data_IF_784759041448
#
_entry.id   IF_784759041448
#
_cell.length_a   1.000
_cell.length_b   1.000
_cell.length_c   1.000
_cell.angle_alpha   90.00
_cell.angle_beta   90.00
_cell.angle_gamma   90.00
#
_symmetry.space_group_name_H-M   'P 1'
#
loop_
_entity.id
_entity.type
_entity.pdbx_description
1 polymer ?
#
# COMPACT_ATOMS: atom_id res chain seq x y z
N UNK A 1 -27.44 7.80 2.81
CA UNK A 1 -26.92 9.18 3.11
C UNK A 1 -26.11 9.71 2.64
N UNK A 2 -26.05 10.91 2.16
CA UNK A 2 -25.07 11.17 0.74
C UNK A 2 -24.11 12.13 1.17
N UNK A 3 -22.62 11.38 1.62
CA UNK A 3 -21.16 11.87 2.17
C UNK A 3 -20.47 11.72 1.21
N UNK A 4 -20.89 13.30 0.52
CA UNK A 4 -19.65 13.36 -0.47
C UNK A 4 -18.40 14.06 -0.49
N UNK A 5 -17.29 13.10 -0.15
CA UNK A 5 -16.08 13.17 -0.08
C UNK A 5 -14.86 12.94 -1.47
N UNK A 6 -14.38 14.11 -1.63
CA UNK A 6 -13.21 13.65 -2.77
C UNK A 6 -11.66 13.39 -1.94
N UNK A 7 -11.66 11.70 -2.18
CA UNK A 7 -10.41 11.43 -1.35
C UNK A 7 -8.95 12.12 -2.00
N UNK A 8 -8.48 12.34 -1.26
CA UNK A 8 -7.01 12.42 -2.45
C UNK A 8 -6.24 11.31 -2.47
N UNK A 9 -5.27 11.21 -3.19
CA UNK A 9 -4.46 10.50 -3.87
C UNK A 9 -3.74 10.62 -2.48
N UNK A 10 -2.95 10.60 -1.95
CA UNK A 10 -2.21 10.82 0.19
C UNK A 10 -3.08 10.00 0.61
N UNK A 11 -4.05 9.80 0.92
CA UNK A 11 -5.26 9.08 1.72
C UNK A 11 -5.69 8.16 1.37
N UNK A 12 -5.45 7.81 0.07
CA UNK A 12 -5.66 6.30 -0.19
C UNK A 12 -3.99 5.78 -0.06
N UNK A 13 -2.62 6.00 -0.63
CA UNK A 13 -1.68 5.85 -0.71
C UNK A 13 -1.55 5.55 1.02
N UNK A 14 -2.30 6.42 1.96
CA UNK A 14 -1.45 5.68 3.55
C UNK A 14 -2.92 4.86 3.91
N UNK A 15 -3.98 4.35 3.49
CA UNK A 15 -5.02 3.49 3.74
C UNK A 15 -4.19 2.69 3.59
N UNK A 16 -3.88 2.47 2.13
CA UNK A 16 -3.29 1.08 1.60
C UNK A 16 -1.66 0.77 2.09
N UNK A 17 -0.97 1.77 2.10
CA UNK A 17 -0.01 1.26 2.95
C UNK A 17 -0.40 0.46 4.45
N UNK A 18 -1.25 1.12 4.86
CA UNK A 18 -1.53 0.40 6.60
C UNK A 18 -2.40 -1.62 5.92
N UNK A 19 -2.87 -1.12 4.39
CA UNK A 19 -3.19 -2.91 4.51
C UNK A 19 -2.23 -3.70 3.70
N UNK A 20 -1.36 -2.54 3.31
CA UNK A 20 -0.09 -3.57 1.55
C UNK A 20 1.41 -3.77 2.42
N UNK A 21 1.40 -2.76 3.86
CA UNK A 21 3.10 -2.93 4.29
C UNK A 21 3.44 -4.65 4.54
N UNK A 22 2.45 -5.83 4.62
CA UNK A 22 3.03 -6.90 4.96
C UNK A 22 3.24 -7.70 3.86
N UNK A 23 2.31 -7.17 2.09
CA UNK A 23 2.61 -7.40 1.37
C UNK A 23 4.36 -7.16 0.69
N UNK A 24 3.84 -5.63 0.98
CA UNK A 24 5.17 -4.81 0.38
C UNK A 24 6.79 -5.71 0.98
N UNK A 25 6.39 -6.06 2.34
CA UNK A 25 7.62 -6.62 3.61
C UNK A 25 7.76 -7.48 2.31
N UNK A 26 7.01 -8.54 2.40
CA UNK A 26 6.80 -10.00 1.77
C UNK A 26 7.74 -9.85 0.16
N UNK A 27 7.00 -8.99 -0.79
CA UNK A 27 7.85 -8.35 -1.79
C UNK A 27 9.14 -8.06 -1.59
N UNK A 28 9.91 -7.17 -1.00
CA UNK A 28 11.22 -6.77 -0.62
C UNK A 28 11.86 -7.91 -0.11
N UNK A 29 11.59 -9.07 0.71
CA UNK A 29 12.33 -9.79 1.11
C UNK A 29 12.57 -10.81 -0.26
N UNK A 30 11.82 -11.41 -0.82
CA UNK A 30 11.48 -11.98 -1.98
C UNK A 30 12.51 -11.21 -2.75
N UNK A 31 12.71 -10.15 -3.40
CA UNK A 31 13.92 -9.42 -3.82
C UNK A 31 15.14 -9.19 -3.15
N UNK A 32 15.16 -9.07 -1.84
CA UNK A 32 16.61 -9.31 -1.42
C UNK A 32 17.06 -10.84 -1.66
N UNK A 33 16.75 -11.65 -1.41
CA UNK A 33 16.89 -12.93 -1.47
C UNK A 33 17.38 -13.50 -2.81
N UNK A 34 16.39 -12.98 -4.06
CA UNK A 34 16.82 -13.66 -5.63
C UNK A 34 17.67 -12.23 -5.92
N UNK A 35 18.40 -11.52 -5.25
CA UNK A 35 19.80 -10.62 -5.57
C UNK A 35 21.03 -11.41 -4.91
N UNK A 36 20.84 -11.92 -3.86
CA UNK A 36 21.94 -13.11 -3.57
C UNK A 36 22.33 -14.16 -4.30
N UNK A 37 21.21 -14.52 -4.84
CA UNK A 37 21.41 -16.00 -5.44
C UNK A 37 21.87 -15.07 -7.16
N UNK A 38 21.44 -14.16 -7.74
CA UNK A 38 21.91 -13.52 -8.58
C UNK A 38 23.52 -13.18 -8.32
N UNK A 39 24.04 -12.67 -7.11
CA UNK A 39 25.50 -12.32 -7.06
C UNK A 39 26.02 -13.65 -7.04
N UNK A 40 25.65 -14.65 -6.23
CA UNK A 40 26.49 -15.81 -6.93
C UNK A 40 26.25 -16.65 -7.99
N UNK A 41 25.16 -16.33 -8.91
CA UNK A 41 26.05 -16.38 -10.41
C UNK A 41 26.59 -15.31 -10.92
N UNK A 42 26.80 -14.29 -10.81
CA UNK A 42 27.31 -13.69 -11.59
C UNK A 42 28.86 -13.95 -11.55
N UNK A 43 29.13 -14.14 -9.90
CA UNK A 43 30.30 -14.85 -9.18
C UNK A 43 31.01 -15.60 -10.35
N UNK A 44 29.96 -16.67 -10.10
CA UNK A 44 30.37 -17.96 -10.97
C UNK A 44 30.42 -17.86 -12.32
N UNK A 45 30.10 -17.09 -12.86
CA UNK A 45 29.60 -16.51 -14.48
C UNK A 45 31.29 -15.29 -15.02
N UNK A 46 31.70 -15.01 -13.73
CA UNK A 46 33.34 -14.00 -13.93
C UNK A 46 34.18 -15.15 -13.78
N UNK A 47 34.59 -16.17 -13.57
CA UNK A 47 35.33 -17.50 -13.30
C UNK A 47 36.65 -17.32 -14.07
N UNK A 48 36.96 -16.29 -15.16
CA UNK A 48 38.23 -15.87 -15.78
C UNK A 48 38.65 -14.73 -14.99
N UNK A 49 37.62 -14.01 -14.19
CA UNK A 49 38.41 -13.09 -13.28
C UNK A 49 39.12 -13.39 -12.61
N UNK A 50 40.01 -12.07 -11.71
CA UNK A 50 40.69 -12.57 -10.65
C UNK A 50 39.79 -12.49 -8.95
N UNK A 51 39.89 -13.19 -8.04
CA UNK A 51 39.21 -13.56 -7.08
C UNK A 51 38.44 -12.10 -6.31
N UNK A 52 39.45 -11.20 -6.46
CA UNK A 52 39.21 -9.62 -6.07
C UNK A 52 37.79 -9.10 -6.38
N UNK A 53 38.04 -9.02 -8.13
CA UNK A 53 37.05 -8.62 -8.67
C UNK A 53 35.99 -9.36 -9.24
N UNK A 54 36.09 -10.15 -9.22
CA UNK A 54 34.88 -11.30 -8.97
C UNK A 54 33.91 -10.91 -7.67
N UNK A 55 34.05 -10.79 -6.80
CA UNK A 55 33.95 -10.33 -5.40
C UNK A 55 32.85 -9.02 -5.59
N UNK A 56 33.84 -8.15 -5.74
CA UNK A 56 33.26 -6.68 -5.70
C UNK A 56 32.64 -6.63 -6.99
N UNK A 57 32.22 -7.13 -8.27
CA UNK A 57 31.22 -6.91 -9.31
C UNK A 57 30.56 -7.65 -9.17
N UNK A 58 30.46 -8.53 -8.35
CA UNK A 58 29.16 -9.65 -8.01
C UNK A 58 28.13 -9.42 -6.98
N UNK A 59 28.94 -8.42 -6.22
CA UNK A 59 27.95 -7.86 -4.81
C UNK A 59 27.58 -6.16 -5.32
N UNK A 60 28.89 -5.45 -6.44
CA UNK A 60 27.91 -4.30 -6.90
C UNK A 60 26.73 -4.57 -8.12
N UNK A 61 26.96 -5.63 -8.66
CA UNK A 61 25.35 -5.43 -9.76
C UNK A 61 24.04 -6.34 -8.57
N UNK A 62 24.46 -7.23 -7.99
CA UNK A 62 23.59 -7.20 -7.07
C UNK A 62 22.55 -6.70 -5.86
N UNK A 63 23.74 -5.37 -5.47
CA UNK A 63 22.87 -4.54 -5.13
C UNK A 63 22.22 -3.50 -5.59
N UNK A 64 22.94 -2.99 -6.97
CA UNK A 64 22.09 -2.78 -7.85
C UNK A 64 20.72 -3.07 -8.50
N UNK A 65 20.75 -4.30 -8.69
CA UNK A 65 19.62 -5.30 -8.77
C UNK A 65 18.61 -4.98 -7.84
N UNK A 66 18.79 -5.39 -6.54
CA UNK A 66 18.08 -5.31 -5.30
C UNK A 66 17.33 -3.73 -4.91
N UNK A 67 18.40 -2.71 -5.26
CA UNK A 67 17.60 -1.37 -5.14
C UNK A 67 16.58 -1.19 -6.10
N UNK A 68 16.97 -1.56 -7.37
CA UNK A 68 15.72 -1.31 -8.79
C UNK A 68 14.44 -2.44 -8.34
N UNK A 69 14.79 -3.65 -8.00
CA UNK A 69 13.67 -4.57 -7.76
C UNK A 69 13.08 -3.63 -6.09
N UNK A 70 13.13 -3.44 -5.12
CA UNK A 70 12.82 -2.66 -4.09
C UNK A 70 11.85 -1.35 -5.06
N UNK A 71 12.51 -0.74 -5.83
CA UNK A 71 12.31 0.49 -6.24
C UNK A 71 10.82 0.07 -7.24
N UNK A 72 10.87 -0.87 -8.02
CA UNK A 72 9.86 -1.06 -9.20
C UNK A 72 8.46 -2.12 -8.23
N UNK A 73 8.89 -2.71 -7.34
CA UNK A 73 8.09 -3.21 -6.09
C UNK A 73 6.95 -1.93 -5.57
N UNK A 74 7.81 -1.15 -5.08
CA UNK A 74 7.04 0.32 -4.54
C UNK A 74 6.17 0.98 -5.45
N UNK A 75 6.68 1.12 -6.92
CA UNK A 75 6.00 1.83 -7.80
C UNK A 75 4.97 0.98 -8.04
N UNK A 76 5.17 -0.43 -8.48
CA UNK A 76 4.14 -1.11 -8.70
C UNK A 76 2.56 -1.30 -7.27
N UNK A 77 3.17 -1.25 -6.48
CA UNK A 77 1.98 -1.04 -4.95
C UNK A 77 1.68 0.25 -5.44
N UNK A 78 2.14 1.93 -5.61
CA UNK A 78 1.75 2.82 -5.71
C UNK A 78 0.81 3.22 -7.25
N UNK A 79 1.06 1.91 -8.13
CA UNK A 79 0.40 2.30 -9.72
C UNK A 79 -1.37 1.74 -9.42
N UNK A 80 -1.78 0.53 -8.17
CA UNK A 80 -2.36 -0.13 -8.25
C UNK A 80 -3.18 0.68 -6.95
N UNK A 81 -2.59 1.48 -6.09
CA UNK A 81 -3.20 2.33 -5.49
C UNK A 81 -3.85 3.79 -6.22
N UNK A 82 -3.11 4.24 -7.43
CA UNK A 82 -3.54 5.60 -8.15
C UNK A 82 -4.49 4.46 -9.05
N UNK A 83 -4.51 3.64 -9.53
CA UNK A 83 -5.71 2.88 -10.18
C UNK A 83 -7.29 3.02 -9.07
N UNK A 84 -7.06 2.91 -7.94
CA UNK A 84 -8.05 2.96 -6.95
C UNK A 84 -8.73 4.31 -7.03
N UNK A 85 -7.83 4.85 -6.66
CA UNK A 85 -7.75 6.34 -6.73
C UNK A 85 -8.28 7.00 -8.01
N UNK A 86 -9.69 6.46 -8.53
CA UNK A 86 -10.25 6.96 -9.78
C UNK A 86 -10.62 8.41 -9.09
N UNK A 87 -10.48 9.73 -10.00
CA UNK A 87 -10.53 11.16 -9.65
C UNK A 87 -12.41 11.22 -9.72
N UNK A 88 -12.99 10.20 -9.41
CA UNK A 88 -14.56 10.64 -9.66
C UNK A 88 -15.12 10.78 -8.22
N UNK A 89 -16.25 11.43 -7.87
CA UNK A 89 -16.90 11.98 -6.83
C UNK A 89 -17.64 9.74 -6.17
N UNK A 90 -16.48 9.62 -4.79
CA UNK A 90 -17.34 8.51 -4.55
C UNK A 90 -18.42 8.73 -3.72
N UNK A 91 -19.35 8.38 -4.32
CA UNK A 91 -20.62 8.25 -3.65
C UNK A 91 -20.96 7.13 -2.63
N UNK A 92 -20.71 7.38 -1.18
CA UNK A 92 -21.14 6.25 -0.59
C UNK A 92 -22.65 5.68 -0.44
N UNK A 93 -22.87 4.55 -0.98
CA UNK A 93 -24.06 3.81 -0.90
C UNK A 93 -23.62 2.51 -0.10
N UNK A 94 -23.98 2.44 1.19
CA UNK A 94 -24.17 1.56 1.94
C UNK A 94 -25.28 0.38 1.63
N UNK A 95 -25.09 -0.82 1.44
CA UNK A 95 -26.09 -1.92 1.02
C UNK A 95 -25.88 -2.58 2.25
N UNK A 96 -27.04 -2.49 3.58
CA UNK A 96 -27.42 -2.99 4.58
C UNK A 96 -26.90 -4.59 4.64
N UNK A 97 -26.50 -5.95 3.24
CA UNK A 97 -26.90 -7.08 3.43
C UNK A 97 -25.17 -7.25 2.94
N UNK A 98 -24.34 -6.44 2.79
CA UNK A 98 -22.49 -6.68 2.99
C UNK A 98 -22.61 -6.34 4.50
N UNK A 99 -21.17 -7.38 5.18
CA UNK A 99 -20.46 -6.59 6.48
C UNK A 99 -19.81 -5.90 5.56
N UNK A 100 -19.76 -4.49 6.54
CA UNK A 100 -18.69 -3.51 6.65
C UNK A 100 -18.04 -3.61 8.12
N UNK A 101 -16.66 -3.00 7.82
CA UNK A 101 -16.16 -2.71 9.07
C UNK A 101 -15.76 -0.92 8.53
N UNK A 102 -15.49 -0.48 10.28
CA UNK A 102 -15.02 0.99 10.05
C UNK A 102 -13.67 0.71 11.46
N UNK A 103 -12.68 1.39 10.41
CA UNK A 103 -11.82 1.37 11.17
C UNK A 103 -11.18 2.60 11.46
N UNK A 104 -10.19 2.88 12.20
CA UNK A 104 -9.06 4.33 12.41
C UNK A 104 -8.22 3.89 12.05
N UNK A 105 -7.34 4.31 11.00
CA UNK A 105 -6.12 3.86 10.29
C UNK A 105 -4.96 5.82 10.02
N UNK A 106 -4.48 6.21 11.21
CA UNK A 106 -3.29 7.12 10.87
C UNK A 106 -4.66 8.39 10.96
N UNK A 107 -5.44 8.30 11.54
CA UNK A 107 -6.24 9.83 12.15
C UNK A 107 -6.63 10.01 10.70
N UNK A 108 -7.66 8.99 9.82
CA UNK A 108 -8.36 8.56 9.10
C UNK A 108 -9.57 7.32 9.36
N UNK A 109 -10.94 7.70 8.83
CA UNK A 109 -11.82 6.78 8.58
C UNK A 109 -11.84 6.18 7.90
N UNK A 110 -11.47 4.65 7.96
CA UNK A 110 -11.64 3.84 6.72
C UNK A 110 -13.14 2.74 6.95
N UNK A 111 -14.01 2.87 5.56
CA UNK A 111 -15.03 1.81 5.68
C UNK A 111 -14.64 0.83 4.28
N UNK A 112 -14.52 -0.62 5.13
CA UNK A 112 -13.70 -2.02 4.41
C UNK A 112 -15.18 -2.41 4.56
N UNK A 113 -15.37 -3.18 3.27
CA UNK A 113 -16.32 -4.43 3.07
C UNK A 113 -15.95 -5.71 3.71
N UNK A 114 -16.88 -6.99 3.73
CA UNK A 114 -16.01 -7.74 4.56
C UNK A 114 -15.27 -8.76 3.27
N UNK A 115 -14.58 -8.75 2.18
CA UNK A 115 -13.51 -9.13 1.51
C UNK A 115 -12.58 -8.14 1.43
N UNK A 116 -12.13 -7.33 2.79
CA UNK A 116 -11.05 -6.16 3.10
C UNK A 116 -11.10 -5.13 2.01
N UNK A 117 -11.66 -4.80 0.93
CA UNK A 117 -11.75 -4.16 0.54
C UNK A 117 -12.30 -2.36 0.74
N UNK A 118 -11.33 -1.71 0.43
CA UNK A 118 -11.38 0.01 0.86
C UNK A 118 -12.38 0.55 0.05
N UNK A 119 -13.87 1.13 0.97
CA UNK A 119 -14.68 1.67 0.40
C UNK A 119 -14.70 2.82 0.16
N UNK A 120 -14.75 3.30 1.39
CA UNK A 120 -14.62 5.19 1.63
C UNK A 120 -13.21 5.11 2.73
N UNK A 121 -13.35 6.54 2.49
CA UNK A 121 -11.80 7.58 3.17
C UNK A 121 -12.49 8.80 3.75
N UNK A 122 -12.23 8.93 4.93
CA UNK A 122 -12.88 10.37 5.67
C UNK A 122 -11.32 10.30 6.83
N UNK A 123 -10.62 11.48 6.66
CA UNK A 123 -9.14 12.31 7.20
C UNK A 123 -9.74 12.85 8.07
N UNK A 124 -9.81 12.95 9.71
CA UNK A 124 -10.38 13.25 10.49
C UNK A 124 -10.10 14.61 11.05
N UNK A 125 -9.43 15.46 10.24
CA UNK A 125 -9.28 16.96 9.83
C UNK A 125 -10.88 17.64 9.09
N UNK A 126 -11.03 16.36 8.83
CA UNK A 126 -12.30 17.14 7.78
C UNK A 126 -13.70 17.49 8.25
N UNK A 127 -13.86 17.09 9.93
CA UNK A 127 -14.37 17.17 10.89
C UNK A 127 -14.33 18.40 11.63
N UNK A 128 -15.07 19.19 11.43
CA UNK A 128 -15.16 20.96 12.50
C UNK A 128 -15.09 20.64 13.59
N UNK A 129 -15.52 19.20 14.45
CA UNK A 129 -15.70 19.11 15.60
C UNK A 129 -15.55 17.79 15.54
N UNK A 130 -15.37 17.46 17.22
CA UNK A 130 -15.84 15.65 17.79
C UNK A 130 -16.49 15.51 17.79
N UNK A 131 -17.86 16.35 17.91
CA UNK A 131 -19.30 15.89 17.69
C UNK A 131 -19.76 15.58 16.55
N UNK A 132 -18.68 16.34 15.73
CA UNK A 132 -19.73 15.92 14.02
C UNK A 132 -18.85 15.23 13.77
N UNK A 133 -17.71 14.39 14.23
CA UNK A 133 -16.79 13.43 14.39
C UNK A 133 -17.70 11.92 14.61
N UNK A 134 -18.25 12.16 16.26
CA UNK A 134 -18.98 10.98 16.25
C UNK A 134 -20.45 11.33 16.40
N UNK A 135 -20.96 12.12 15.41
CA UNK A 135 -22.41 11.87 14.67
C UNK A 135 -22.15 11.09 13.21
N UNK A 136 -21.22 11.22 12.60
CA UNK A 136 -20.48 10.71 11.28
C UNK A 136 -20.33 9.04 11.59
N UNK A 137 -20.00 8.87 12.75
CA UNK A 137 -19.36 7.37 13.31
C UNK A 137 -20.84 6.55 13.62
N UNK A 138 -21.72 7.49 14.70
CA UNK A 138 -23.09 6.83 14.85
C UNK A 138 -23.66 6.34 13.78
N UNK A 139 -23.92 7.19 12.80
CA UNK A 139 -24.86 6.90 11.10
C UNK A 139 -24.29 6.19 10.59
N UNK A 140 -23.05 5.69 10.87
CA UNK A 140 -21.95 4.68 10.00
C UNK A 140 -22.72 3.08 10.63
N UNK A 141 -22.25 3.06 11.82
CA UNK A 141 -22.21 2.27 12.79
C UNK A 141 -23.92 1.50 12.55
N UNK A 142 -24.92 2.54 12.86
CA UNK A 142 -26.37 2.21 12.24
C UNK A 142 -26.75 1.35 11.31
N UNK A 143 -25.84 1.78 10.75
CA UNK A 143 -26.19 1.15 8.56
C UNK A 143 -25.21 0.30 8.31
N UNK A 144 -24.14 -0.04 8.85
CA UNK A 144 -23.39 -1.13 9.05
C UNK A 144 -24.35 -2.47 9.67
#
# INVERSE_FOLDING_TARGET
MLIKYINTKEDYCDVLEYFGIKKLKVLNFIAFCLSIVVAICIYVLLYKFDNIYRVIISLLISILICVFAIKRNRESFYDVANKLVSNEMLELTINKNKNYNLLNINNKWVLIDGNKSVVFIVPNNTFKSKNEEEIFINLIEKQI
#
